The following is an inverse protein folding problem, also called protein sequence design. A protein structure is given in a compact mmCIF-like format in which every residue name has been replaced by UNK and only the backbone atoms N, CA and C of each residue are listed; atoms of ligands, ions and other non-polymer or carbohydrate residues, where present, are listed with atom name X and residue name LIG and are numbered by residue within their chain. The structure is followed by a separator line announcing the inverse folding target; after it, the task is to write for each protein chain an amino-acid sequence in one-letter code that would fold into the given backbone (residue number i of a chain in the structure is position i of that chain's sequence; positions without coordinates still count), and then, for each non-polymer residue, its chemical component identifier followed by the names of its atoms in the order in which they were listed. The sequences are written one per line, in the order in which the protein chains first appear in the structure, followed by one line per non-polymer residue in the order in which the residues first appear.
data_IF_665725945881
#
_entry.id   IF_665725945881
#
_cell.length_a   1.000
_cell.length_b   1.000
_cell.length_c   1.000
_cell.angle_alpha   90.00
_cell.angle_beta   90.00
_cell.angle_gamma   90.00
#
_symmetry.space_group_name_H-M   'P 1'
#
loop_
_entity.id
_entity.type
_entity.pdbx_description
1 polymer ?
#
# COMPACT_ATOMS: atom_id res chain seq x y z
N UNK A 1 -16.37 -8.90 9.25
CA UNK A 1 -17.06 -7.59 9.15
C UNK A 1 -16.17 -6.09 8.78
N UNK A 2 -14.93 -6.30 7.28
CA UNK A 2 -14.38 -5.37 7.09
C UNK A 2 -15.44 -4.13 6.37
N UNK A 3 -15.88 -3.08 7.32
CA UNK A 3 -16.70 -2.26 6.94
C UNK A 3 -16.04 -1.20 5.72
N UNK A 4 -16.29 -1.63 4.26
CA UNK A 4 -15.51 -0.53 3.74
C UNK A 4 -16.56 0.61 3.90
N UNK A 5 -15.62 1.63 4.21
CA UNK A 5 -15.99 3.22 4.76
C UNK A 5 -17.14 3.31 3.25
N UNK A 6 -18.09 3.03 2.59
CA UNK A 6 -19.12 3.72 1.64
C UNK A 6 -19.60 4.89 2.35
N UNK A 7 -19.14 6.51 2.19
CA UNK A 7 -19.70 7.73 2.10
C UNK A 7 -20.64 7.95 1.16
N UNK A 8 -22.14 7.36 1.50
CA UNK A 8 -23.00 8.58 0.72
C UNK A 8 -23.09 7.78 -0.98
N UNK A 9 -24.15 7.04 -1.35
CA UNK A 9 -24.87 7.44 -2.69
C UNK A 9 -25.84 8.59 -2.35
N UNK A 10 -25.29 9.68 -2.76
CA UNK A 10 -25.68 10.63 -3.43
C UNK A 10 -25.12 11.67 -4.09
N UNK A 11 -24.20 11.79 -5.06
CA UNK A 11 -24.33 12.81 -6.41
C UNK A 11 -23.08 12.27 -7.60
N UNK A 12 -24.19 12.17 -8.53
CA UNK A 12 -23.64 11.57 -9.94
C UNK A 12 -22.62 12.75 -10.43
N UNK A 13 -21.37 12.77 -9.85
CA UNK A 13 -20.04 13.34 -10.62
C UNK A 13 -18.69 12.67 -9.68
N UNK A 14 -17.89 12.02 -10.68
CA UNK A 14 -16.57 11.38 -10.00
C UNK A 14 -16.05 11.89 -8.32
N UNK A 15 -16.10 11.23 -7.39
CA UNK A 15 -15.91 12.35 -6.63
C UNK A 15 -14.33 12.88 -6.35
N UNK A 16 -14.06 13.89 -6.74
CA UNK A 16 -13.20 14.43 -6.77
C UNK A 16 -12.46 14.60 -5.34
N UNK A 17 -11.71 13.71 -5.38
CA UNK A 17 -10.63 13.99 -3.46
C UNK A 17 -9.80 15.14 -3.67
N UNK A 18 -10.71 15.57 -2.30
CA UNK A 18 -10.53 16.71 -1.71
C UNK A 18 -8.78 16.74 -1.40
N UNK A 19 -8.35 18.21 -1.46
CA UNK A 19 -7.10 18.49 -1.26
C UNK A 19 -6.68 17.57 0.57
N UNK A 20 -7.58 17.90 1.47
CA UNK A 20 -7.28 17.69 2.90
C UNK A 20 -7.33 16.44 2.64
N UNK A 21 -8.39 15.23 1.83
CA UNK A 21 -7.62 13.68 1.44
C UNK A 21 -6.35 13.18 0.61
N UNK A 22 -5.80 14.26 -0.28
CA UNK A 22 -4.72 14.14 -1.02
C UNK A 22 -3.48 14.12 0.04
N UNK A 23 -3.83 15.24 1.04
CA UNK A 23 -2.75 15.53 1.67
C UNK A 23 -2.60 14.48 2.90
N UNK A 24 -4.02 13.87 3.65
CA UNK A 24 -4.30 12.41 4.01
C UNK A 24 -3.43 11.32 3.17
N UNK A 25 -3.41 11.27 2.54
CA UNK A 25 -2.83 9.83 1.39
C UNK A 25 -1.11 10.02 0.93
N UNK A 26 -0.80 11.40 0.87
CA UNK A 26 0.42 11.69 1.13
C UNK A 26 1.10 10.96 2.40
N UNK A 27 0.75 11.72 3.53
CA UNK A 27 0.90 11.13 5.07
C UNK A 27 0.77 9.42 5.05
N UNK A 28 -0.29 8.92 4.32
CA UNK A 28 -0.20 7.47 4.98
C UNK A 28 0.77 6.62 3.93
N UNK A 29 0.92 7.29 2.93
CA UNK A 29 2.42 6.85 2.20
C UNK A 29 3.66 7.25 2.67
N UNK A 30 3.61 8.21 3.63
CA UNK A 30 5.08 8.91 4.22
C UNK A 30 5.71 9.25 2.86
N UNK A 31 4.74 10.16 2.31
CA UNK A 31 5.64 11.41 1.25
C UNK A 31 5.29 12.81 1.75
N UNK A 32 6.32 13.52 1.82
CA UNK A 32 5.92 15.15 1.40
C UNK A 32 6.11 15.83 0.39
N UNK A 33 5.61 16.01 -0.06
CA UNK A 33 5.24 16.39 -1.75
C UNK A 33 5.47 18.13 -1.68
N UNK A 34 6.46 18.79 -2.56
CA UNK A 34 6.16 19.97 -2.64
C UNK A 34 5.04 20.33 -3.45
N UNK A 35 4.43 21.42 -3.82
CA UNK A 35 3.43 22.39 -4.38
C UNK A 35 3.25 21.60 -6.03
N UNK A 36 4.52 21.81 -6.25
CA UNK A 36 4.27 21.59 -7.69
C UNK A 36 3.68 19.84 -8.09
N UNK A 37 4.59 19.03 -6.78
CA UNK A 37 4.07 17.48 -7.41
C UNK A 37 2.98 17.34 -6.36
N UNK A 38 2.67 17.97 -5.84
CA UNK A 38 0.84 17.47 -5.14
C UNK A 38 0.14 18.25 -6.27
N UNK A 39 0.06 19.49 -6.90
CA UNK A 39 -0.65 19.98 -8.16
C UNK A 39 -0.69 19.01 -9.01
N UNK A 40 0.53 18.21 -9.60
CA UNK A 40 0.54 17.32 -10.37
C UNK A 40 -0.21 16.27 -10.26
N UNK A 41 -0.04 15.70 -9.01
CA UNK A 41 -0.40 14.31 -8.65
C UNK A 41 -2.00 14.50 -8.44
N UNK A 42 -2.41 15.83 -8.33
CA UNK A 42 -4.09 16.03 -8.30
C UNK A 42 -4.68 15.44 -8.97
N UNK A 43 -3.95 16.47 -10.40
CA UNK A 43 -4.08 16.19 -11.90
C UNK A 43 -4.59 15.08 -12.53
N UNK A 44 -3.06 14.44 -12.49
CA UNK A 44 -2.92 12.80 -13.02
C UNK A 44 -3.81 11.91 -12.30
N UNK A 45 -4.33 12.03 -10.77
CA UNK A 45 -5.27 11.12 -10.01
C UNK A 45 -6.68 11.73 -10.58
N UNK A 46 -6.83 12.31 -10.81
CA UNK A 46 -8.07 13.21 -11.69
C UNK A 46 -8.57 12.22 -13.06
N UNK A 47 -7.34 12.04 -13.80
CA UNK A 47 -7.31 11.12 -15.17
C UNK A 47 -7.53 9.78 -14.96
N UNK A 48 -7.27 9.80 -13.69
CA UNK A 48 -6.92 8.24 -13.30
C UNK A 48 -8.36 7.51 -13.27
N UNK A 49 -9.08 8.25 -12.13
CA UNK A 49 -10.34 8.22 -11.21
C UNK A 49 -11.45 8.45 -12.63
N UNK A 50 -11.37 9.20 -13.82
CA UNK A 50 -11.71 9.36 -14.85
C UNK A 50 -12.13 7.94 -16.03
N UNK A 51 -10.74 7.62 -16.05
CA UNK A 51 -10.35 6.03 -16.70
C UNK A 51 -10.92 5.35 -15.52
N UNK A 52 -11.26 4.80 -14.59
CA UNK A 52 -11.75 3.60 -13.97
C UNK A 52 -12.84 4.19 -13.52
N UNK A 53 -13.79 5.01 -14.16
CA UNK A 53 -14.83 5.10 -13.82
C UNK A 53 -15.66 4.42 -15.30
N UNK A 54 -15.34 3.95 -16.15
CA UNK A 54 -16.11 3.45 -17.07
C UNK A 54 -15.93 1.97 -16.42
N UNK A 55 -15.44 1.19 -15.43
CA UNK A 55 -15.52 0.17 -15.19
C UNK A 55 -16.91 -0.11 -13.87
N UNK A 56 -17.30 1.42 -13.53
CA UNK A 56 -18.41 1.39 -12.40
C UNK A 56 -19.69 0.57 -13.75
N UNK A 57 -19.71 0.58 -14.84
CA UNK A 57 -20.59 0.48 -15.75
C UNK A 57 -20.62 -1.29 -16.03
N UNK A 58 -19.82 -2.05 -15.51
CA UNK A 58 -20.03 -3.22 -15.76
C UNK A 58 -20.33 -4.40 -14.59
N UNK A 59 -21.14 -4.78 -15.12
CA UNK A 59 -22.11 -5.67 -14.19
C UNK A 59 -21.67 -6.53 -13.48
N UNK A 60 -21.20 -6.73 -11.98
CA UNK A 60 -20.52 -7.55 -11.29
C UNK A 60 -21.55 -8.37 -10.39
N UNK A 61 -22.44 -8.33 -10.17
CA UNK A 61 -23.43 -8.94 -9.32
C UNK A 61 -23.24 -10.53 -9.07
N UNK A 62 -23.00 -11.15 -9.82
CA UNK A 62 -23.03 -12.48 -9.86
C UNK A 62 -21.05 -13.01 -10.28
N UNK A 63 -20.39 -12.14 -10.01
CA UNK A 63 -18.57 -12.45 -10.23
C UNK A 63 -18.47 -12.54 -9.10
N UNK A 64 -17.88 -13.56 -8.81
CA UNK A 64 -16.64 -13.72 -7.40
C UNK A 64 -15.44 -12.78 -7.91
N UNK A 65 -14.92 -12.07 -6.87
CA UNK A 65 -13.23 -10.97 -7.15
C UNK A 65 -12.51 -12.60 -7.06
N UNK A 66 -11.39 -12.43 -8.16
CA UNK A 66 -10.25 -13.40 -8.38
C UNK A 66 -8.91 -12.55 -7.27
N UNK A 67 -8.83 -13.35 -6.05
CA UNK A 67 -7.73 -13.10 -5.27
C UNK A 67 -6.29 -13.41 -5.73
N UNK A 68 -6.02 -14.55 -6.68
CA UNK A 68 -5.03 -15.01 -7.10
C UNK A 68 -5.44 -15.40 -8.41
N UNK A 69 -4.28 -15.79 -9.29
CA UNK A 69 -4.88 -15.96 -10.89
C UNK A 69 -4.70 -17.70 -10.92
N UNK A 70 -3.89 -18.43 -9.50
CA UNK A 70 -3.92 -19.75 -9.21
C UNK A 70 -4.81 -19.85 -7.78
N UNK A 71 -6.16 -20.03 -7.94
CA UNK A 71 -6.64 -20.56 -6.66
C UNK A 71 -6.82 -22.51 -6.42
N UNK A 72 -5.55 -22.62 -6.50
CA UNK A 72 -5.55 -24.24 -6.26
C UNK A 72 -5.14 -24.11 -4.91
N UNK A 73 -5.93 -25.11 -4.04
CA UNK A 73 -5.53 -25.48 -2.70
C UNK A 73 -3.80 -25.66 -2.50
N UNK A 74 -3.41 -25.15 -1.26
CA UNK A 74 -2.16 -24.93 -0.93
C UNK A 74 -2.42 -26.43 -0.22
N UNK A 75 -1.51 -27.32 -0.72
CA UNK A 75 -1.03 -28.73 -0.21
C UNK A 75 -0.63 -28.42 1.02
N UNK A 76 -0.73 -29.79 1.66
CA UNK A 76 -0.02 -29.58 3.11
C UNK A 76 1.66 -29.40 3.15
N UNK A 77 1.82 -30.49 2.05
CA UNK A 77 4.00 -30.40 1.83
C UNK A 77 4.21 -28.97 1.01
N UNK A 78 3.08 -28.34 0.95
CA UNK A 78 3.66 -26.62 0.54
C UNK A 78 4.34 -25.65 1.70
N UNK A 79 4.11 -26.14 2.30
CA UNK A 79 3.91 -25.00 3.86
C UNK A 79 5.22 -25.32 4.42
N UNK A 80 6.12 -24.33 4.96
CA UNK A 80 7.33 -24.23 5.44
C UNK A 80 7.24 -25.21 6.69
N UNK A 81 8.59 -26.09 6.40
CA UNK A 81 8.61 -27.14 7.49
C UNK A 81 9.09 -26.00 8.76
N UNK A 82 8.80 -26.94 10.12
CA UNK A 82 9.37 -26.70 11.22
C UNK A 82 10.63 -26.65 11.98
N UNK A 83 11.19 -26.28 10.77
CA UNK A 83 12.65 -26.55 10.77
C UNK A 83 13.80 -25.43 11.01
N UNK A 84 14.84 -25.38 11.44
CA UNK A 84 15.62 -24.37 11.10
C UNK A 84 16.49 -24.49 9.57
N UNK A 85 16.68 -23.72 9.17
CA UNK A 85 17.10 -23.26 7.73
C UNK A 85 18.33 -22.48 8.04
N UNK A 86 19.47 -23.22 7.97
CA UNK A 86 20.83 -22.17 7.78
C UNK A 86 21.02 -22.13 6.10
N UNK A 87 20.47 -22.51 5.35
CA UNK A 87 20.75 -22.37 4.05
C UNK A 87 20.43 -20.72 3.53
N UNK A 88 19.53 -20.28 4.01
CA UNK A 88 19.51 -19.04 3.69
C UNK A 88 19.93 -17.95 4.89
N UNK A 89 20.63 -18.12 6.33
CA UNK A 89 21.09 -17.30 6.66
C UNK A 89 21.95 -16.21 6.33
N UNK A 90 21.60 -15.30 6.94
CA UNK A 90 22.60 -13.73 6.26
C UNK A 90 23.56 -13.70 7.48
N UNK A 91 24.53 -13.41 7.39
CA UNK A 91 25.46 -13.08 7.84
C UNK A 91 25.26 -11.01 8.38
N UNK A 92 26.00 -10.71 10.06
CA UNK A 92 25.23 -9.67 10.23
C UNK A 92 25.91 -8.95 9.56
N UNK A 93 27.46 -8.83 9.06
CA UNK A 93 27.78 -8.13 8.32
C UNK A 93 27.20 -7.61 7.29
N UNK A 94 26.13 -8.69 6.25
CA UNK A 94 25.64 -8.69 5.28
C UNK A 94 24.21 -7.37 5.51
N UNK A 95 23.79 -7.85 6.48
CA UNK A 95 22.57 -7.33 6.98
C UNK A 95 23.37 -5.82 6.75
N UNK A 96 24.11 -5.56 7.39
CA UNK A 96 24.16 -3.52 7.76
C UNK A 96 24.63 -3.43 6.33
N UNK A 97 25.34 -3.84 5.56
CA UNK A 97 25.67 -3.26 4.34
C UNK A 97 24.94 -2.39 3.69
N UNK A 98 23.84 -1.90 3.61
CA UNK A 98 22.62 -1.77 2.86
C UNK A 98 22.40 -0.43 3.94
N UNK A 99 22.32 -0.49 5.48
CA UNK A 99 21.83 0.59 6.45
C UNK A 99 22.83 1.93 5.91
N UNK A 100 21.60 2.81 5.96
CA UNK A 100 21.80 4.39 5.89
C UNK A 100 22.68 5.16 6.88
N UNK A 101 22.35 4.52 8.38
CA UNK A 101 22.74 4.58 9.29
C UNK A 101 23.40 3.65 10.35
N UNK A 102 24.04 2.81 10.86
CA UNK A 102 24.42 1.52 11.11
C UNK A 102 25.81 2.13 11.85
N UNK A 103 25.92 1.07 13.58
CA UNK A 103 27.01 0.71 13.90
C UNK A 103 27.41 -1.03 13.81
N UNK A 104 28.65 -1.24 14.62
CA UNK A 104 29.00 -2.68 14.31
C UNK A 104 27.73 -3.62 14.71
N UNK A 105 26.71 -3.24 15.44
CA UNK A 105 25.73 -4.00 16.01
C UNK A 105 23.96 -4.11 15.34
N UNK A 106 24.07 -2.63 14.72
CA UNK A 106 22.52 -2.21 15.20
C UNK A 106 22.23 -0.99 13.88
N UNK A 107 21.44 -1.07 13.45
CA UNK A 107 21.07 0.00 12.94
C UNK A 107 20.68 1.24 13.84
N UNK A 108 21.11 2.52 12.96
CA UNK A 108 20.87 3.64 13.72
C UNK A 108 19.11 4.47 13.32
N UNK A 109 18.48 4.60 14.03
CA UNK A 109 17.31 5.43 13.69
C UNK A 109 16.81 6.84 14.26
N UNK A 110 16.15 7.70 13.36
CA UNK A 110 15.34 8.89 14.50
C UNK A 110 14.96 8.39 15.16
N UNK A 111 14.66 8.38 16.44
CA UNK A 111 13.58 8.07 17.84
C UNK A 111 12.31 9.13 17.33
N UNK A 112 11.24 8.47 16.82
CA UNK A 112 10.11 8.93 16.95
C UNK A 112 9.88 9.20 18.74
N UNK A 113 9.24 11.01 18.79
CA UNK A 113 8.80 11.68 20.02
C UNK A 113 7.30 11.98 19.41
N UNK A 114 6.32 11.79 19.36
CA UNK A 114 4.68 12.19 19.09
C UNK A 114 4.90 13.04 20.59
N UNK A 115 4.63 14.53 20.71
CA UNK A 115 4.44 15.44 20.79
C UNK A 115 2.78 15.35 20.76
N UNK A 116 2.23 15.29 22.33
CA UNK A 116 0.46 15.56 22.14
C UNK A 116 0.44 16.87 21.98
#
# INVERSE_FOLDING_TARGET
MIKFLYHNQDDKQGVMMSEEELKKLANNLLLEPNEEVFKLAKELLKSIDNSLSELDQINLDDIKPVSHINETKISFDQLREDEVNNNTKIEKEKILENAFNHNDDLVIMKRVINEE
#
